data_IF_333695873782
#
_entry.id   IF_333695873782
#
_cell.length_a   1.000
_cell.length_b   1.000
_cell.length_c   1.000
_cell.angle_alpha   90.00
_cell.angle_beta   90.00
_cell.angle_gamma   90.00
#
_symmetry.space_group_name_H-M   'P 1'
#
loop_
_entity.id
_entity.type
_entity.pdbx_description
1 polymer ?
#
# COMPACT_ATOMS: atom_id res chain seq x y z
N UNK A 1 -62.09 -22.79 -21.08
CA UNK A 1 -61.89 -21.50 -20.35
C UNK A 1 -60.81 -22.13 -19.41
N UNK A 2 -60.23 -21.12 -19.25
CA UNK A 2 -58.24 -21.21 -18.52
C UNK A 2 -58.81 -20.05 -17.08
N UNK A 3 -58.20 -21.20 -16.27
CA UNK A 3 -57.97 -20.47 -15.13
C UNK A 3 -56.82 -21.26 -14.76
N UNK A 4 -55.54 -20.60 -14.07
CA UNK A 4 -54.56 -19.42 -14.10
C UNK A 4 -53.90 -20.22 -12.87
N UNK A 5 -52.48 -20.40 -12.70
CA UNK A 5 -51.54 -20.14 -11.83
C UNK A 5 -51.44 -20.42 -10.88
N UNK A 6 -50.40 -21.50 -10.11
CA UNK A 6 -49.37 -21.72 -9.40
C UNK A 6 -49.83 -21.73 -8.41
N UNK A 7 -50.47 -22.88 -7.16
CA UNK A 7 -51.09 -23.01 -6.50
C UNK A 7 -49.39 -23.62 -6.02
N UNK A 8 -48.37 -22.74 -5.29
CA UNK A 8 -47.46 -23.28 -4.68
C UNK A 8 -47.96 -23.75 -3.25
N UNK A 9 -47.42 -25.14 -3.58
CA UNK A 9 -48.09 -25.89 -2.29
C UNK A 9 -46.25 -26.07 -1.33
N UNK A 10 -46.56 -25.03 -0.32
CA UNK A 10 -45.79 -24.84 0.77
C UNK A 10 -45.30 -25.93 1.49
N UNK A 11 -44.35 -26.68 0.54
CA UNK A 11 -43.59 -27.79 1.20
C UNK A 11 -43.08 -27.47 3.19
N UNK A 12 -43.27 -28.30 3.61
CA UNK A 12 -42.96 -27.97 4.72
C UNK A 12 -41.81 -27.90 4.80
N UNK A 13 -41.10 -26.76 5.34
CA UNK A 13 -39.74 -26.41 5.53
C UNK A 13 -38.83 -27.29 6.73
N UNK A 14 -37.64 -28.03 6.31
CA UNK A 14 -37.19 -28.88 7.59
C UNK A 14 -36.13 -27.75 8.08
N UNK A 15 -36.55 -26.56 8.01
CA UNK A 15 -36.17 -26.19 9.49
C UNK A 15 -37.23 -26.16 10.29
N UNK A 16 -36.67 -27.09 11.22
CA UNK A 16 -37.33 -27.17 12.60
C UNK A 16 -37.53 -26.07 13.57
N UNK A 17 -38.04 -25.23 13.41
CA UNK A 17 -38.74 -24.37 14.59
C UNK A 17 -38.73 -25.17 15.88
N UNK A 18 -37.25 -25.42 15.96
CA UNK A 18 -36.77 -26.39 17.73
C UNK A 18 -36.69 -24.88 18.30
N UNK A 19 -37.93 -23.53 19.07
CA UNK A 19 -37.56 -23.01 19.61
C UNK A 19 -37.58 -23.76 21.28
N UNK A 20 -36.65 -24.88 21.03
CA UNK A 20 -35.98 -25.13 22.65
C UNK A 20 -34.61 -25.50 22.60
N UNK A 21 -33.99 -23.95 22.90
CA UNK A 21 -32.85 -23.83 23.34
C UNK A 21 -32.22 -24.73 24.67
N UNK A 22 -32.73 -25.85 25.07
CA UNK A 22 -32.20 -26.93 25.76
C UNK A 22 -30.95 -27.05 25.75
N UNK A 23 -30.24 -26.42 26.86
CA UNK A 23 -28.88 -26.26 27.84
C UNK A 23 -28.57 -27.80 27.41
N UNK A 24 -28.07 -28.29 26.21
CA UNK A 24 -27.16 -29.63 25.40
C UNK A 24 -25.79 -29.33 26.42
N UNK A 25 -25.42 -30.58 27.26
CA UNK A 25 -24.57 -30.24 28.29
C UNK A 25 -23.16 -30.42 27.54
N UNK A 26 -22.47 -29.72 26.75
CA UNK A 26 -21.31 -29.17 26.09
C UNK A 26 -21.02 -31.04 26.17
N UNK A 27 -20.53 -32.08 25.12
CA UNK A 27 -19.70 -33.42 25.16
C UNK A 27 -18.50 -32.63 25.17
N UNK A 28 -17.65 -33.39 25.81
CA UNK A 28 -16.11 -33.38 26.12
C UNK A 28 -15.61 -33.51 24.18
N UNK A 29 -16.22 -33.90 23.48
CA UNK A 29 -15.89 -33.95 22.43
C UNK A 29 -16.32 -32.58 21.33
N UNK A 30 -17.26 -31.76 21.97
CA UNK A 30 -17.33 -30.66 21.33
C UNK A 30 -16.32 -29.38 22.47
N UNK A 31 -15.74 -29.75 23.30
CA UNK A 31 -14.97 -28.89 24.42
C UNK A 31 -13.23 -29.20 23.20
N UNK A 32 -13.03 -29.96 22.86
CA UNK A 32 -12.16 -30.26 22.11
C UNK A 32 -11.76 -29.23 20.76
N UNK A 33 -13.23 -29.49 19.93
CA UNK A 33 -13.55 -28.95 18.88
C UNK A 33 -13.10 -27.21 18.84
N UNK A 34 -13.87 -26.75 20.04
CA UNK A 34 -13.89 -25.08 20.23
C UNK A 34 -12.51 -24.65 20.89
N UNK A 35 -11.17 -25.77 21.33
CA UNK A 35 -10.20 -25.72 21.47
C UNK A 35 -9.31 -25.52 20.54
N UNK A 36 -9.49 -26.22 19.41
CA UNK A 36 -8.91 -26.28 18.13
C UNK A 36 -9.17 -25.40 17.31
N UNK A 37 -10.86 -24.90 17.22
CA UNK A 37 -10.90 -23.97 16.43
C UNK A 37 -10.63 -22.58 17.48
N UNK A 38 -10.34 -22.57 18.29
CA UNK A 38 -9.28 -21.18 19.31
C UNK A 38 -8.00 -20.97 18.70
N UNK A 39 -7.62 -22.04 18.97
CA UNK A 39 -6.15 -22.21 18.42
C UNK A 39 -5.83 -21.95 16.61
N UNK A 40 -6.67 -22.46 15.64
CA UNK A 40 -7.07 -21.82 14.81
C UNK A 40 -6.76 -20.33 14.58
N UNK A 41 -8.06 -20.19 15.23
CA UNK A 41 -8.18 -18.31 14.97
C UNK A 41 -7.24 -17.51 15.55
N UNK A 42 -6.54 -18.21 16.26
CA UNK A 42 -5.59 -17.34 17.17
C UNK A 42 -4.07 -17.76 16.35
N UNK A 43 -3.83 -18.96 15.62
CA UNK A 43 -2.69 -18.98 14.61
C UNK A 43 -3.25 -17.90 13.18
N UNK A 44 -4.44 -17.90 12.69
CA UNK A 44 -4.83 -16.63 11.71
C UNK A 44 -4.68 -15.59 12.08
N UNK A 45 -5.18 -15.40 13.76
CA UNK A 45 -4.86 -13.97 14.02
C UNK A 45 -3.79 -13.54 13.95
N UNK A 46 -2.49 -14.40 14.37
CA UNK A 46 -1.22 -14.17 14.41
C UNK A 46 -0.67 -13.37 13.21
N UNK A 47 -0.78 -15.01 12.02
CA UNK A 47 -0.58 -14.55 10.97
C UNK A 47 -1.24 -13.36 10.25
N UNK A 48 -1.80 -13.01 10.35
CA UNK A 48 -3.01 -11.83 10.07
C UNK A 48 -2.26 -10.27 10.30
N UNK A 49 -1.88 -10.89 11.72
CA UNK A 49 -0.95 -9.65 12.11
C UNK A 49 0.22 -9.32 11.73
N UNK A 50 0.64 -10.21 11.33
CA UNK A 50 2.27 -10.29 10.77
C UNK A 50 2.25 -10.19 9.20
N UNK A 51 0.70 -10.15 8.54
CA UNK A 51 0.58 -9.07 7.47
C UNK A 51 0.06 -7.67 7.48
N UNK A 52 0.18 -6.90 8.69
CA UNK A 52 -0.20 -5.90 8.87
C UNK A 52 1.47 -4.94 8.47
N UNK A 53 0.97 -3.75 7.94
CA UNK A 53 2.03 -2.69 7.41
C UNK A 53 2.45 -2.03 8.90
N UNK A 54 3.65 -1.76 9.33
CA UNK A 54 4.24 -1.38 10.35
C UNK A 54 4.99 -0.30 10.16
N UNK A 55 4.50 1.46 10.43
CA UNK A 55 4.49 2.33 10.39
C UNK A 55 5.30 2.84 11.36
N UNK A 56 6.99 2.74 11.87
CA UNK A 56 7.78 3.26 13.00
C UNK A 56 8.20 4.43 12.62
N UNK A 57 7.80 6.01 13.06
CA UNK A 57 8.24 7.34 13.20
C UNK A 57 9.17 7.21 14.11
N UNK A 58 10.36 8.00 14.18
CA UNK A 58 11.45 8.50 14.92
C UNK A 58 11.10 9.18 15.85
N UNK A 59 10.07 10.37 15.72
CA UNK A 59 9.15 11.49 16.27
C UNK A 59 7.84 11.53 16.61
N UNK A 60 7.95 11.43 17.94
CA UNK A 60 6.74 11.59 18.77
C UNK A 60 5.83 12.14 18.34
N UNK A 61 5.63 13.30 17.39
CA UNK A 61 4.60 14.11 17.34
C UNK A 61 3.71 13.60 16.60
N UNK A 62 2.75 13.94 17.20
CA UNK A 62 0.93 13.29 16.16
C UNK A 62 0.53 13.55 15.02
N UNK A 63 1.44 14.62 14.25
CA UNK A 63 1.52 14.74 13.18
C UNK A 63 2.30 15.23 12.47
N UNK A 64 3.21 15.35 11.13
CA UNK A 64 4.26 15.36 10.68
C UNK A 64 3.53 17.33 9.80
N UNK A 65 3.97 17.94 9.62
CA UNK A 65 3.60 19.28 9.24
C UNK A 65 4.57 18.99 7.91
N UNK A 66 4.22 18.85 6.94
CA UNK A 66 4.59 18.60 5.46
C UNK A 66 3.87 19.80 4.35
N UNK A 67 5.10 20.13 3.40
CA UNK A 67 4.22 20.95 2.09
C UNK A 67 4.52 20.21 1.41
N UNK A 68 6.02 19.86 0.97
CA UNK A 68 5.85 19.02 -0.10
C UNK A 68 6.35 17.03 0.13
N UNK A 69 5.59 16.69 0.00
CA UNK A 69 5.93 15.42 -0.02
C UNK A 69 6.61 14.55 -1.89
N UNK A 70 7.54 14.02 -1.52
CA UNK A 70 8.22 13.37 -2.83
C UNK A 70 8.17 11.42 -2.49
N UNK A 71 7.89 11.06 -3.18
CA UNK A 71 8.04 9.54 -3.41
C UNK A 71 8.48 8.93 -4.24
N UNK A 72 9.86 7.93 -4.24
CA UNK A 72 9.80 7.38 -5.08
C UNK A 72 9.93 5.93 -4.59
N UNK A 73 9.12 5.39 -6.16
CA UNK A 73 8.65 4.03 -5.88
C UNK A 73 9.37 3.13 -7.14
N UNK A 74 9.93 2.01 -6.51
CA UNK A 74 11.13 0.93 -7.54
C UNK A 74 12.33 1.01 -7.18
N UNK A 75 13.35 0.51 -7.49
CA UNK A 75 14.68 0.17 -7.39
C UNK A 75 15.20 1.26 -7.85
N UNK A 76 14.95 1.97 -9.78
CA UNK A 76 15.18 2.58 -10.12
C UNK A 76 15.01 4.37 -9.54
N UNK A 77 13.85 4.53 -9.51
CA UNK A 77 13.21 5.89 -8.99
C UNK A 77 14.27 6.01 -7.03
N UNK A 78 14.08 4.85 -6.61
CA UNK A 78 14.68 4.81 -5.16
C UNK A 78 16.88 5.26 -5.77
N UNK A 79 17.25 4.26 -6.41
CA UNK A 79 18.79 4.65 -6.21
C UNK A 79 18.89 5.67 -6.82
N UNK A 80 17.94 6.72 -8.06
CA UNK A 80 17.91 7.87 -8.34
C UNK A 80 17.78 8.28 -7.16
N UNK A 81 17.22 8.87 -6.22
CA UNK A 81 16.88 9.76 -5.13
C UNK A 81 18.40 9.62 -4.21
N UNK A 82 18.69 8.42 -3.60
CA UNK A 82 19.85 8.04 -3.23
C UNK A 82 21.20 8.26 -3.63
N UNK A 83 21.59 8.12 -4.83
CA UNK A 83 22.62 8.75 -5.82
C UNK A 83 22.64 10.46 -6.01
N UNK A 84 21.60 11.09 -5.86
CA UNK A 84 21.83 12.51 -6.88
C UNK A 84 20.97 13.27 -5.24
N UNK A 85 19.90 12.60 -4.34
CA UNK A 85 19.38 13.79 -3.31
C UNK A 85 19.80 13.56 -2.11
N UNK A 86 20.12 12.20 -1.61
CA UNK A 86 20.39 12.05 -0.54
C UNK A 86 22.15 12.16 -0.39
N UNK A 87 22.99 12.07 -1.51
CA UNK A 87 24.38 12.70 -1.39
C UNK A 87 24.26 14.04 -1.26
N UNK A 88 23.73 15.11 -1.72
CA UNK A 88 23.68 16.38 -1.95
C UNK A 88 23.27 17.06 -0.85
N UNK A 89 22.34 16.67 -0.13
CA UNK A 89 21.45 17.55 1.24
C UNK A 89 21.39 16.74 2.63
N UNK A 90 21.82 17.64 3.20
CA UNK A 90 21.66 16.65 4.95
C UNK A 90 20.11 16.40 5.28
N UNK A 91 19.88 14.93 5.00
CA UNK A 91 18.37 14.30 5.36
C UNK A 91 18.67 13.47 6.25
N UNK A 92 17.38 13.67 7.21
CA UNK A 92 17.56 12.80 8.59
C UNK A 92 16.51 11.52 8.16
N UNK A 93 16.99 10.86 8.65
CA UNK A 93 15.74 9.35 8.71
C UNK A 93 14.83 9.65 9.98
N UNK A 94 13.85 9.80 9.46
CA UNK A 94 12.23 10.29 10.78
C UNK A 94 11.40 9.16 10.58
N UNK A 95 11.77 7.65 9.84
CA UNK A 95 10.29 6.99 9.90
C UNK A 95 11.02 5.49 8.96
N UNK A 96 10.29 4.56 9.22
CA UNK A 96 10.67 3.40 8.16
C UNK A 96 9.26 2.41 8.35
N UNK A 97 8.70 2.25 7.29
CA UNK A 97 7.77 1.52 7.03
C UNK A 97 8.29 0.02 6.47
N UNK A 98 7.42 -1.29 7.60
CA UNK A 98 8.08 -2.23 7.60
C UNK A 98 6.56 -3.07 6.55
N UNK A 99 6.83 -3.66 5.30
CA UNK A 99 5.71 -4.31 4.91
C UNK A 99 6.76 -6.07 5.35
N UNK A 100 5.20 -6.60 5.16
CA UNK A 100 5.57 -7.62 5.57
C UNK A 100 4.33 -8.93 4.48
N UNK A 101 4.70 -9.22 3.36
CA UNK A 101 4.56 -9.62 2.13
C UNK A 101 5.16 -11.26 1.73
N UNK A 102 4.73 -11.68 0.98
CA UNK A 102 5.09 -12.73 0.28
C UNK A 102 6.48 -12.79 -0.68
N UNK A 103 6.64 -11.42 -0.66
CA UNK A 103 7.71 -10.79 -1.42
C UNK A 103 8.47 -9.90 -0.82
N UNK A 104 8.27 -9.63 0.52
CA UNK A 104 8.94 -8.79 1.65
C UNK A 104 9.34 -9.23 2.95
N UNK A 105 10.24 -10.39 2.36
CA UNK A 105 10.81 -11.46 4.16
C UNK A 105 11.34 -10.23 5.18
N UNK A 106 11.31 -9.46 5.57
CA UNK A 106 12.06 -9.12 6.69
C UNK A 106 12.28 -9.29 7.74
N UNK A 107 13.70 -9.67 7.50
CA UNK A 107 14.77 -10.27 9.03
C UNK A 107 13.81 -8.84 10.17
N UNK A 108 13.90 -9.22 11.38
CA UNK A 108 13.44 -8.56 12.58
C UNK A 108 14.96 -8.15 13.40
N UNK A 109 15.65 -7.35 12.02
CA UNK A 109 16.86 -6.94 12.60
C UNK A 109 17.15 -5.72 12.36
N UNK A 110 17.45 -5.01 13.64
CA UNK A 110 17.58 -4.10 13.43
C UNK A 110 17.89 -2.84 12.64
N UNK A 111 19.53 -3.35 12.00
CA UNK A 111 20.29 -2.78 10.83
C UNK A 111 19.49 -2.42 9.31
N UNK A 112 19.44 -1.36 9.39
CA UNK A 112 18.93 -0.98 8.05
C UNK A 112 19.72 -1.12 6.97
N UNK A 113 19.71 -2.28 6.12
CA UNK A 113 20.88 -2.89 4.84
C UNK A 113 20.11 -2.30 3.86
N UNK A 114 20.78 -1.78 3.14
CA UNK A 114 19.85 -0.58 1.54
C UNK A 114 18.92 -2.21 0.73
N UNK A 115 19.14 -3.29 1.40
CA UNK A 115 18.85 -4.59 0.45
C UNK A 115 17.26 -4.69 0.79
N UNK A 116 17.21 -4.73 2.44
CA UNK A 116 15.77 -4.86 3.09
C UNK A 116 14.47 -4.42 2.33
N UNK A 117 13.77 -4.92 3.11
CA UNK A 117 12.12 -4.27 1.98
C UNK A 117 11.62 -3.29 2.77
N UNK A 118 11.96 -2.12 3.33
CA UNK A 118 11.24 -1.12 3.62
C UNK A 118 11.18 0.26 2.67
N UNK A 119 10.28 0.69 3.20
CA UNK A 119 10.02 2.04 2.79
C UNK A 119 11.10 3.03 4.01
N UNK A 120 11.78 4.02 3.60
CA UNK A 120 12.32 4.85 4.32
C UNK A 120 11.84 6.06 4.31
N UNK A 121 11.68 6.83 5.56
CA UNK A 121 11.03 8.51 5.30
C UNK A 121 12.50 9.14 5.61
N UNK A 122 12.66 10.34 5.17
CA UNK A 122 13.69 11.19 5.01
C UNK A 122 13.18 12.18 5.83
N UNK A 123 13.97 13.71 6.32
CA UNK A 123 13.16 14.90 6.56
C UNK A 123 14.06 15.35 6.24
N UNK A 124 14.26 16.69 5.28
CA UNK A 124 15.36 17.76 4.96
C UNK A 124 15.48 18.19 6.04
N UNK A 125 17.12 18.49 6.50
CA UNK A 125 17.24 19.64 7.84
C UNK A 125 17.02 20.86 7.56
N UNK A 126 17.47 21.35 6.82
CA UNK A 126 17.24 22.75 6.20
C UNK A 126 15.58 23.37 5.93
N UNK A 127 14.90 22.12 5.86
CA UNK A 127 13.48 22.88 5.25
C UNK A 127 12.58 21.26 5.77
N UNK A 128 12.50 21.52 7.37
CA UNK A 128 11.40 20.19 7.78
C UNK A 128 10.28 20.06 7.67
N UNK A 129 9.44 20.90 6.55
CA UNK A 129 8.46 20.38 5.93
C UNK A 129 8.46 20.14 4.27
N UNK A 130 9.52 19.54 4.29
CA UNK A 130 9.73 18.86 2.92
C UNK A 130 10.00 17.08 3.09
N UNK A 131 9.43 16.02 2.87
CA UNK A 131 9.72 15.07 3.34
C UNK A 131 9.75 13.95 2.08
N UNK A 132 10.57 13.09 1.68
CA UNK A 132 11.26 12.13 0.80
C UNK A 132 10.95 10.41 1.37
N UNK A 133 10.55 9.81 0.71
CA UNK A 133 9.76 8.28 0.58
C UNK A 133 10.73 7.61 0.01
N UNK A 134 11.55 6.98 0.41
CA UNK A 134 12.16 5.51 -0.77
C UNK A 134 11.86 4.23 -0.44
N UNK A 135 10.90 3.72 -1.46
CA UNK A 135 10.01 3.03 -1.19
C UNK A 135 10.86 1.31 -2.57
N UNK A 136 11.82 0.81 -2.14
CA UNK A 136 12.33 0.18 -2.74
C UNK A 136 11.92 -1.01 -2.87
N UNK A 137 10.85 -1.88 -2.17
CA UNK A 137 9.99 -3.07 -1.74
C UNK A 137 8.41 -2.77 -2.43
N UNK A 138 7.98 -3.94 -2.75
CA UNK A 138 6.99 -3.95 -3.65
C UNK A 138 6.02 -4.20 -2.59
N UNK A 139 4.76 -3.12 -2.55
CA UNK A 139 3.46 -3.04 -2.14
C UNK A 139 2.38 -3.78 -2.24
N UNK A 140 1.99 -5.13 -1.90
CA UNK A 140 0.99 -5.83 -2.67
C UNK A 140 -0.57 -4.74 -2.56
N UNK A 141 -1.43 -5.09 -3.85
CA UNK A 141 -1.96 -4.21 -4.27
C UNK A 141 -3.37 -4.16 -2.68
N UNK A 142 -3.49 -5.28 -2.03
CA UNK A 142 -4.27 -5.06 -0.98
C UNK A 142 -3.90 -4.30 0.68
N UNK A 143 -2.39 -4.06 0.44
CA UNK A 143 -1.62 -2.97 1.15
C UNK A 143 -1.53 -1.69 0.87
N UNK A 144 -1.59 -1.15 -0.62
CA UNK A 144 -1.76 -0.34 -0.72
C UNK A 144 -2.38 0.59 -0.14
N UNK A 145 -3.44 0.46 -0.37
CA UNK A 145 -4.30 1.42 0.43
C UNK A 145 -4.23 1.43 1.78
N UNK A 146 -3.86 0.42 3.00
CA UNK A 146 -3.78 0.22 4.32
C UNK A 146 -2.37 1.82 4.33
N UNK A 147 -1.37 1.32 3.45
CA UNK A 147 0.13 2.13 3.19
C UNK A 147 -0.37 3.54 3.22
N UNK A 148 -1.21 3.94 2.17
CA UNK A 148 -1.22 5.42 2.31
C UNK A 148 -1.95 6.07 3.22
N UNK A 149 -3.38 5.53 3.95
CA UNK A 149 -4.00 5.29 5.07
C UNK A 149 -2.63 5.84 5.98
N UNK A 150 -1.82 5.38 6.81
CA UNK A 150 -0.66 4.52 7.88
C UNK A 150 0.30 6.04 7.19
N UNK A 151 0.73 6.21 6.08
CA UNK A 151 1.18 7.47 5.61
C UNK A 151 1.06 8.76 5.93
N UNK A 152 -0.19 8.58 5.46
CA UNK A 152 -1.30 10.08 4.95
C UNK A 152 -1.70 10.20 6.20
N UNK A 153 -2.01 9.58 6.75
CA UNK A 153 -2.90 9.92 8.50
C UNK A 153 -1.62 10.45 9.41
N UNK A 154 -0.36 10.30 9.10
CA UNK A 154 0.24 10.98 10.02
C UNK A 154 1.06 12.62 9.78
N UNK A 155 0.44 12.73 8.42
CA UNK A 155 0.49 14.27 7.65
C UNK A 155 -0.01 15.17 7.90
N UNK A 156 -0.02 16.09 7.77
CA UNK A 156 -1.04 17.49 7.76
C UNK A 156 -1.00 17.98 6.48
N UNK A 157 -2.39 17.85 6.17
CA UNK A 157 -2.87 17.79 4.38
C UNK A 157 -3.28 19.10 3.71
N UNK A 158 -2.73 20.18 4.77
CA UNK A 158 -3.26 21.05 3.51
C UNK A 158 -2.17 21.79 3.32
N UNK A 159 -2.48 22.12 2.09
CA UNK A 159 -1.45 22.77 0.98
C UNK A 159 -0.47 22.03 0.83
N UNK A 160 -0.39 20.21 0.83
CA UNK A 160 0.11 19.39 0.78
C UNK A 160 0.58 19.28 -0.89
N UNK A 161 1.93 19.21 -1.51
CA UNK A 161 2.41 18.80 -2.63
C UNK A 161 2.88 17.21 -2.46
N UNK A 162 2.48 16.35 -3.80
CA UNK A 162 3.21 15.19 -4.02
C UNK A 162 3.21 14.92 -5.28
N UNK A 163 4.36 14.71 -4.95
CA UNK A 163 5.55 13.97 -6.52
C UNK A 163 6.11 12.69 -6.15
N UNK A 164 5.37 12.09 -7.30
CA UNK A 164 5.43 10.38 -7.19
C UNK A 164 6.33 10.20 -8.61
N UNK A 165 7.79 9.70 -8.08
CA UNK A 165 8.84 9.45 -9.08
C UNK A 165 8.26 7.75 -9.05
N UNK A 166 8.42 7.43 -10.48
CA UNK A 166 8.58 5.72 -10.35
C UNK A 166 8.86 5.40 -11.85
N UNK A 167 9.06 4.41 -12.05
CA UNK A 167 9.56 3.85 -13.49
C UNK A 167 8.88 2.58 -14.09
N UNK A 168 9.15 2.87 -15.56
CA UNK A 168 8.43 1.83 -16.19
C UNK A 168 9.66 1.50 -17.33
N UNK A 169 9.47 -0.47 -17.39
CA UNK A 169 10.50 -0.80 -18.77
C UNK A 169 9.64 0.46 -20.26
N UNK A 170 10.69 0.55 -20.79
CA UNK A 170 10.75 0.81 -22.32
C UNK A 170 9.79 0.03 -23.13
N UNK A 171 9.97 -1.21 -23.13
CA UNK A 171 9.09 -2.31 -23.35
C UNK A 171 7.57 -2.08 -23.22
N UNK A 172 7.18 -1.83 -22.26
CA UNK A 172 5.77 -1.40 -21.54
C UNK A 172 5.04 -0.04 -22.21
N UNK A 173 6.47 0.31 -22.97
CA UNK A 173 5.68 2.07 -23.44
C UNK A 173 5.01 2.04 -24.74
N UNK A 174 3.19 2.47 -24.66
CA UNK A 174 3.32 2.38 -25.83
C UNK A 174 2.67 3.85 -26.25
N UNK A 175 3.86 3.91 -27.69
CA UNK A 175 3.97 5.46 -28.42
C UNK A 175 3.13 4.89 -29.95
N UNK A 176 2.61 5.61 -30.48
CA UNK A 176 2.85 5.79 -32.18
C UNK A 176 4.09 5.94 -33.11
N UNK A 177 5.22 6.37 -32.28
CA UNK A 177 6.26 6.10 -32.90
C UNK A 177 6.93 4.56 -32.21
N UNK A 178 7.83 4.29 -33.13
CA UNK A 178 9.03 2.99 -32.84
C UNK A 178 9.04 2.98 -31.76
N UNK A 179 9.17 2.15 -30.68
CA UNK A 179 10.25 2.25 -29.19
C UNK A 179 11.49 2.08 -29.80
N UNK A 180 12.04 2.06 -30.63
CA UNK A 180 13.70 1.74 -31.42
C UNK A 180 14.14 3.34 -31.69
N UNK A 181 13.50 4.18 -31.63
CA UNK A 181 13.40 5.51 -32.54
C UNK A 181 13.52 6.46 -31.00
N UNK A 182 13.02 6.21 -30.17
CA UNK A 182 13.36 6.60 -28.34
C UNK A 182 14.64 6.50 -28.02
N UNK A 183 14.68 7.60 -27.52
CA UNK A 183 16.15 7.58 -26.94
C UNK A 183 15.66 7.50 -25.36
N UNK A 184 16.64 6.30 -25.04
CA UNK A 184 16.31 6.66 -23.38
C UNK A 184 18.02 6.49 -22.65
N UNK A 185 17.67 7.18 -21.53
CA UNK A 185 16.10 7.25 -21.22
C UNK A 185 14.98 8.53 -21.26
N UNK A 186 13.60 8.65 -21.30
CA UNK A 186 13.29 9.85 -21.32
C UNK A 186 12.15 9.76 -19.72
N UNK A 187 11.78 10.93 -20.09
CA UNK A 187 10.91 11.27 -18.67
C UNK A 187 9.45 11.56 -19.40
N UNK A 188 8.70 10.92 -18.64
CA UNK A 188 7.02 11.62 -18.92
C UNK A 188 6.37 12.14 -17.65
N UNK A 189 5.29 12.89 -17.36
CA UNK A 189 4.91 13.26 -16.39
C UNK A 189 3.11 12.92 -16.54
N UNK A 190 2.63 12.87 -15.33
CA UNK A 190 1.05 12.99 -15.30
C UNK A 190 1.30 14.08 -13.97
N UNK A 191 0.04 15.38 -14.42
CA UNK A 191 -0.41 16.05 -13.30
C UNK A 191 -2.18 16.32 -13.27
N UNK A 192 -1.92 16.54 -11.69
CA UNK A 192 -3.20 16.86 -11.26
C UNK A 192 -4.26 18.06 -11.97
N UNK A 193 -5.37 18.54 -11.58
CA UNK A 193 -6.07 19.24 -12.75
C UNK A 193 -5.48 21.16 -10.94
N UNK A 194 -5.34 20.35 -10.20
CA UNK A 194 -4.71 21.09 -9.11
C UNK A 194 -3.34 21.49 -9.38
N UNK A 195 -2.42 21.00 -10.00
CA UNK A 195 -1.11 21.36 -9.95
C UNK A 195 -1.53 22.80 -11.03
N UNK A 196 -0.68 23.67 -10.69
CA UNK A 196 -0.84 25.05 -11.31
C UNK A 196 0.84 25.00 -11.98
N UNK A 197 1.81 24.34 -11.16
CA UNK A 197 3.29 24.61 -11.60
C UNK A 197 3.82 24.18 -13.44
N UNK A 198 4.93 24.75 -13.53
CA UNK A 198 5.31 24.35 -15.33
C UNK A 198 6.02 23.12 -14.92
N UNK A 199 4.95 21.99 -15.90
CA UNK A 199 5.78 20.29 -15.90
C UNK A 199 7.21 20.65 -16.80
N UNK A 200 8.12 19.97 -16.29
CA UNK A 200 9.21 20.07 -16.81
C UNK A 200 9.48 18.89 -17.99
N UNK A 201 8.33 17.82 -18.05
CA UNK A 201 8.56 17.12 -19.04
C UNK A 201 7.13 16.71 -19.83
N UNK A 202 7.29 16.17 -21.34
CA UNK A 202 5.97 15.48 -21.48
C UNK A 202 5.35 15.20 -20.95
N UNK A 203 4.01 15.07 -21.36
CA UNK A 203 2.87 14.23 -20.70
C UNK A 203 2.88 13.22 -21.13
N UNK A 204 1.96 12.15 -20.12
CA UNK A 204 1.98 10.93 -20.55
C UNK A 204 1.34 10.71 -21.57
N UNK A 205 1.19 10.32 -22.62
CA UNK A 205 0.04 9.90 -23.94
C UNK A 205 -0.30 8.30 -23.36
N UNK A 206 -1.72 8.71 -23.94
CA UNK A 206 -2.39 7.86 -24.11
C UNK A 206 -1.93 6.55 -25.07
N UNK A 207 -2.45 5.34 -24.87
CA UNK A 207 -3.00 4.47 -23.67
C UNK A 207 -2.32 3.97 -22.52
N UNK A 208 -0.63 4.85 -22.60
CA UNK A 208 -0.10 4.50 -21.32
C UNK A 208 -1.05 4.32 -19.97
N UNK A 209 -0.52 3.98 -18.77
CA UNK A 209 -1.33 4.54 -17.30
C UNK A 209 -0.34 4.01 -16.33
N UNK A 210 -0.51 4.85 -15.46
CA UNK A 210 0.01 4.47 -13.81
C UNK A 210 -0.51 3.15 -13.50
N UNK A 211 0.11 2.44 -12.62
CA UNK A 211 -0.17 0.81 -11.83
C UNK A 211 0.18 0.91 -10.67
N UNK A 212 -0.59 0.44 -9.68
CA UNK A 212 0.31 -0.20 -8.43
C UNK A 212 0.38 1.31 -7.60
N UNK A 213 1.23 1.35 -6.41
CA UNK A 213 1.06 2.05 -5.37
C UNK A 213 1.51 3.40 -5.94
N UNK A 214 1.92 3.98 -7.20
CA UNK A 214 2.19 5.03 -7.97
C UNK A 214 0.75 5.88 -8.31
N UNK A 215 -0.31 4.46 -8.43
CA UNK A 215 -1.67 4.94 -8.98
C UNK A 215 -2.68 5.06 -7.67
N UNK A 216 -1.96 4.31 -6.35
CA UNK A 216 -3.34 4.44 -5.16
C UNK A 216 -3.51 5.88 -4.90
#
# INVERSE_FOLDING_TARGET
MATFFGEVVVAPSRAGLDEEEEAREETPEDREIRREIEKKRYRQRGEIKEREIQVLWSCAEESLVCSRFIVAIGRNAAAFLSSFILDSVCWEVIGVVKLWNEWCKTSSTTNVLATDSFCLFYRLISDPTVLLCQCSCYVAEDQQFQWLEKVFGSMQKKGLQVTILSTCPVADYKTQESTLTLVSPFLRALKTKEFQEQVCCPLLEQPNIVRDLPAA
#
